data_IF_712217104197
#
_entry.id   IF_712217104197
#
_cell.length_a   1.000
_cell.length_b   1.000
_cell.length_c   1.000
_cell.angle_alpha   90.00
_cell.angle_beta   90.00
_cell.angle_gamma   90.00
#
_symmetry.space_group_name_H-M   'P 1'
#
loop_
_entity.id
_entity.type
_entity.pdbx_description
1 polymer ?
#
# COMPACT_ATOMS: atom_id res chain seq x y z
N UNK A 1 22.84 -1.61 2.66
CA UNK A 1 22.56 -2.79 2.87
C UNK A 1 22.48 -3.75 1.36
N UNK A 2 23.56 -4.87 1.02
CA UNK A 2 24.03 -5.65 -0.15
C UNK A 2 23.21 -6.89 0.70
N UNK A 3 21.43 -7.24 0.81
CA UNK A 3 21.00 -8.82 0.89
C UNK A 3 20.76 -9.15 -0.98
N UNK A 4 20.74 -10.52 -1.12
CA UNK A 4 20.44 -10.92 -1.92
C UNK A 4 19.10 -10.93 -2.18
N UNK A 5 18.89 -10.86 -3.52
CA UNK A 5 17.53 -10.72 -4.13
C UNK A 5 16.82 -12.06 -4.00
N UNK A 6 15.64 -12.29 -3.01
CA UNK A 6 14.98 -13.53 -2.87
C UNK A 6 13.98 -14.16 -3.94
N UNK A 7 13.88 -13.24 -4.91
CA UNK A 7 12.91 -13.76 -5.98
C UNK A 7 11.63 -13.23 -5.90
N UNK A 8 10.55 -13.45 -6.74
CA UNK A 8 9.50 -12.80 -6.78
C UNK A 8 8.32 -13.25 -6.01
N UNK A 9 8.77 -14.28 -5.71
CA UNK A 9 7.99 -15.52 -4.95
C UNK A 9 7.91 -14.87 -3.43
N UNK A 10 9.02 -13.59 -3.01
CA UNK A 10 8.92 -13.54 -1.98
C UNK A 10 7.96 -12.09 -2.07
N UNK A 11 8.24 -11.27 -2.89
CA UNK A 11 7.99 -10.33 -3.56
C UNK A 11 5.93 -10.17 -3.14
N UNK A 12 5.54 -11.01 -4.10
CA UNK A 12 4.39 -11.53 -3.40
C UNK A 12 3.85 -11.23 -2.16
N UNK A 13 4.41 -12.27 -1.96
CA UNK A 13 3.70 -12.51 -0.43
C UNK A 13 4.60 -11.51 0.78
N UNK A 14 5.11 -10.41 0.19
CA UNK A 14 5.34 -9.23 0.76
C UNK A 14 4.20 -7.72 0.50
N UNK A 15 3.74 -8.29 -0.49
CA UNK A 15 2.23 -7.05 -0.91
C UNK A 15 1.36 -7.36 -0.07
N UNK A 16 0.91 -6.39 0.93
CA UNK A 16 0.07 -6.28 1.92
C UNK A 16 0.71 -6.58 3.60
N UNK A 17 1.63 -6.92 3.45
CA UNK A 17 1.93 -7.17 4.64
C UNK A 17 2.99 -6.21 5.47
N UNK A 18 3.20 -5.58 6.91
CA UNK A 18 3.48 -5.11 7.53
C UNK A 18 5.58 -5.15 7.35
N UNK A 19 5.68 -3.76 6.22
CA UNK A 19 7.34 -4.06 5.99
C UNK A 19 8.44 -4.38 7.26
N UNK A 20 8.33 -3.88 8.72
CA UNK A 20 8.87 -4.50 9.29
C UNK A 20 8.79 -6.11 9.65
N UNK A 21 7.61 -6.49 9.86
CA UNK A 21 7.17 -8.05 9.72
C UNK A 21 7.56 -9.06 8.98
N UNK A 22 7.91 -7.97 7.39
CA UNK A 22 8.66 -8.95 6.16
C UNK A 22 9.93 -8.69 6.54
N UNK A 23 10.72 -7.87 6.73
CA UNK A 23 12.46 -7.84 7.39
C UNK A 23 12.78 -8.67 8.01
N UNK A 24 11.99 -8.90 9.24
CA UNK A 24 12.84 -9.32 10.66
C UNK A 24 12.26 -10.84 10.02
N UNK A 25 10.92 -11.18 10.00
CA UNK A 25 10.53 -12.75 9.87
C UNK A 25 10.70 -13.53 8.61
N UNK A 26 10.95 -12.72 7.19
CA UNK A 26 11.18 -13.39 5.97
C UNK A 26 12.68 -13.54 5.84
N UNK A 27 13.76 -11.70 5.75
CA UNK A 27 14.86 -11.84 6.01
C UNK A 27 15.73 -11.90 6.89
N UNK A 28 14.97 -12.52 8.49
CA UNK A 28 15.84 -12.30 9.20
C UNK A 28 17.35 -11.19 9.89
N UNK A 29 16.37 -10.20 9.78
CA UNK A 29 17.07 -9.49 10.44
C UNK A 29 16.80 -8.69 11.82
N UNK A 30 17.95 -7.84 12.14
CA UNK A 30 17.38 -7.24 13.60
C UNK A 30 16.57 -6.11 13.79
N UNK A 31 15.98 -6.01 15.00
CA UNK A 31 15.29 -4.67 14.74
C UNK A 31 15.52 -3.71 13.70
N UNK A 32 16.73 -3.11 14.54
CA UNK A 32 17.58 -2.01 13.87
C UNK A 32 17.77 -2.20 12.85
N UNK A 33 17.81 -3.13 12.29
CA UNK A 33 18.34 -3.35 10.63
C UNK A 33 17.00 -3.35 10.18
N UNK A 34 16.13 -4.16 10.35
CA UNK A 34 14.69 -3.75 9.94
C UNK A 34 13.98 -2.72 10.04
N UNK A 35 14.08 -2.12 10.50
CA UNK A 35 13.90 -0.14 10.62
C UNK A 35 14.34 0.27 9.62
N UNK A 36 15.81 0.10 9.62
CA UNK A 36 16.96 1.25 8.55
C UNK A 36 16.23 0.79 6.99
N UNK A 37 16.18 -0.95 6.83
CA UNK A 37 15.71 -1.47 6.01
C UNK A 37 14.05 -1.06 5.24
N UNK A 38 13.22 -0.46 6.41
CA UNK A 38 11.80 0.35 5.80
C UNK A 38 12.43 1.78 5.57
N UNK A 39 13.57 1.76 6.34
CA UNK A 39 13.44 3.73 5.97
C UNK A 39 14.45 3.37 4.16
N UNK A 40 15.14 2.70 3.56
CA UNK A 40 15.60 2.53 2.56
C UNK A 40 14.31 2.17 1.52
N UNK A 41 13.37 1.58 1.51
CA UNK A 41 12.28 1.37 1.25
C UNK A 41 11.19 2.61 1.08
N UNK A 42 10.73 2.87 1.83
CA UNK A 42 10.49 4.36 2.16
C UNK A 42 10.44 5.55 1.24
N UNK A 43 12.06 5.53 1.36
CA UNK A 43 12.93 6.90 0.61
C UNK A 43 12.42 6.18 -0.74
N UNK A 44 12.85 5.52 -1.46
CA UNK A 44 13.04 4.49 -2.76
C UNK A 44 11.17 5.06 -3.24
N UNK A 45 10.16 4.20 -2.36
CA UNK A 45 8.88 3.87 -2.74
C UNK A 45 8.43 5.74 -3.26
N UNK A 46 8.80 6.73 -2.11
CA UNK A 46 8.37 8.24 -2.49
C UNK A 46 8.75 8.74 -3.32
N UNK A 47 10.08 8.26 -3.73
CA UNK A 47 10.58 8.80 -5.10
C UNK A 47 10.31 8.20 -6.21
N UNK A 48 10.71 7.11 -6.22
CA UNK A 48 10.17 6.53 -7.90
C UNK A 48 8.99 5.16 -7.53
N UNK A 49 8.92 4.56 -6.29
CA UNK A 49 8.42 3.28 -6.83
C UNK A 49 6.92 3.16 -6.67
N UNK A 50 6.16 4.79 -6.67
CA UNK A 50 5.18 4.93 -6.61
C UNK A 50 4.75 4.86 -7.82
N UNK A 51 5.12 5.06 -8.97
CA UNK A 51 4.55 5.73 -10.25
C UNK A 51 5.37 4.22 -11.18
N UNK A 52 5.69 3.29 -10.23
CA UNK A 52 6.26 2.31 -11.00
C UNK A 52 5.45 1.53 -10.99
N UNK A 53 3.83 1.97 -10.29
CA UNK A 53 2.66 0.52 -10.44
C UNK A 53 2.09 0.98 -11.16
N UNK A 54 1.26 -0.19 -12.08
CA UNK A 54 -0.05 -0.17 -12.86
C UNK A 54 -1.13 -0.29 -12.85
N UNK A 55 -2.08 0.48 -13.54
CA UNK A 55 -3.92 -0.02 -13.33
C UNK A 55 -3.89 -1.48 -13.75
N UNK A 56 -4.83 -2.42 -12.78
CA UNK A 56 -5.08 -3.72 -13.76
C UNK A 56 -6.29 -3.27 -14.45
N UNK A 57 -5.64 -4.38 -15.53
CA UNK A 57 -6.82 -3.84 -16.80
C UNK A 57 -8.27 -4.16 -16.33
N UNK A 58 -9.10 -3.43 -17.45
CA UNK A 58 -10.44 -2.88 -17.03
C UNK A 58 -11.12 -2.67 -15.54
N UNK A 59 -10.22 -2.24 -14.88
CA UNK A 59 -10.50 -1.55 -13.31
C UNK A 59 -10.95 -0.15 -13.56
N UNK A 60 -10.07 0.25 -14.69
CA UNK A 60 -10.96 2.07 -14.72
C UNK A 60 -12.12 1.75 -15.44
N UNK A 61 -12.59 0.61 -16.30
CA UNK A 61 -14.08 0.82 -17.21
C UNK A 61 -14.99 0.36 -16.09
N UNK A 62 -14.92 -0.72 -14.60
CA UNK A 62 -15.58 -0.90 -13.82
C UNK A 62 -15.88 0.26 -13.29
N UNK A 63 -14.73 0.93 -12.06
CA UNK A 63 -14.98 1.87 -11.70
C UNK A 63 -15.96 2.62 -12.37
N UNK A 64 -16.27 3.22 -13.26
CA UNK A 64 -16.75 4.16 -13.95
C UNK A 64 -17.87 3.24 -14.42
N UNK A 65 -18.06 2.42 -14.49
CA UNK A 65 -19.91 2.22 -14.84
C UNK A 65 -20.15 1.89 -13.56
N UNK A 66 -19.45 1.84 -12.14
CA UNK A 66 -19.78 1.82 -11.09
C UNK A 66 -20.42 2.78 -10.70
N UNK A 67 -19.80 4.40 -10.75
CA UNK A 67 -20.07 5.32 -10.40
C UNK A 67 -21.04 5.73 -11.53
N UNK A 68 -21.54 5.53 -12.63
CA UNK A 68 -22.26 6.14 -13.05
C UNK A 68 -24.10 5.24 -12.90
N UNK A 69 -23.72 4.16 -12.36
CA UNK A 69 -24.78 3.47 -11.68
C UNK A 69 -24.97 4.09 -10.14
N UNK A 70 -24.67 5.16 -9.61
CA UNK A 70 -24.70 5.94 -8.50
C UNK A 70 -24.22 5.25 -7.39
N UNK A 71 -23.39 3.50 -7.57
CA UNK A 71 -22.62 3.03 -6.51
C UNK A 71 -21.66 4.25 -5.64
N UNK A 72 -21.43 3.92 -4.64
CA UNK A 72 -20.49 4.90 -3.46
C UNK A 72 -19.26 3.81 -3.63
N UNK A 73 -18.15 4.30 -4.19
CA UNK A 73 -16.76 3.80 -3.82
C UNK A 73 -16.45 4.10 -2.72
N UNK A 74 -15.42 3.02 -2.28
CA UNK A 74 -14.86 3.46 -0.81
C UNK A 74 -13.29 2.79 -1.19
N UNK A 75 -12.66 3.34 -0.47
CA UNK A 75 -10.96 2.02 -0.81
C UNK A 75 -10.95 2.57 0.84
N UNK A 76 -10.17 1.44 1.11
CA UNK A 76 -9.66 1.07 2.80
C UNK A 76 -8.34 0.64 2.35
N UNK A 77 -7.12 1.42 2.88
CA UNK A 77 -5.74 0.71 3.20
C UNK A 77 -5.19 1.20 3.87
N UNK A 78 -4.01 0.12 4.71
CA UNK A 78 -2.83 0.51 5.53
C UNK A 78 -2.36 2.04 4.80
N UNK A 79 -2.32 2.13 3.78
CA UNK A 79 -1.33 3.42 3.20
C UNK A 79 -1.83 4.43 3.68
N UNK A 80 -0.79 5.72 4.11
CA UNK A 80 -1.28 6.92 4.42
C UNK A 80 -1.42 7.67 2.81
N UNK A 81 -2.84 8.03 3.25
CA UNK A 81 -3.83 9.11 2.15
C UNK A 81 -3.06 10.05 2.88
N UNK A 82 -2.96 11.02 1.53
CA UNK A 82 -2.48 12.61 1.96
C UNK A 82 -4.01 13.65 2.10
N UNK A 83 -3.72 13.99 3.15
CA UNK A 83 -5.18 15.00 3.48
C UNK A 83 -5.59 15.74 2.22
N UNK A 84 -6.62 15.98 1.67
CA UNK A 84 -6.96 16.86 0.54
C UNK A 84 -8.92 17.14 0.92
N UNK A 85 -9.21 17.71 -0.23
CA UNK A 85 -10.73 18.29 -0.34
C UNK A 85 -12.06 17.11 0.19
N UNK A 86 -11.57 16.17 -0.57
CA UNK A 86 -12.79 14.97 -0.16
C UNK A 86 -12.27 13.74 0.66
N UNK A 87 -11.19 14.40 1.87
CA UNK A 87 -10.98 13.24 3.11
C UNK A 87 -10.54 14.37 3.78
N UNK A 88 -11.37 15.14 4.89
CA UNK A 88 -10.38 15.87 5.76
C UNK A 88 -9.93 14.56 7.12
N UNK A 89 -8.95 14.83 7.59
CA UNK A 89 -8.15 13.85 8.13
C UNK A 89 -9.40 13.09 9.52
N UNK A 90 -9.51 12.30 9.46
CA UNK A 90 -10.66 11.54 9.75
C UNK A 90 -11.28 11.85 11.08
N UNK A 91 -12.08 12.26 11.33
CA UNK A 91 -12.75 11.42 12.71
C UNK A 91 -14.54 10.30 12.25
N UNK A 92 -14.16 9.71 13.20
CA UNK A 92 -14.68 8.17 12.45
C UNK A 92 -16.01 7.83 12.52
N UNK A 93 -16.20 6.25 11.74
CA UNK A 93 -17.59 6.01 11.29
C UNK A 93 -18.45 6.75 10.00
N UNK A 94 -18.24 5.29 9.24
CA UNK A 94 -18.95 5.44 8.27
C UNK A 94 -20.38 4.59 9.12
N UNK A 95 -21.40 5.93 9.09
CA UNK A 95 -22.33 5.40 9.48
C UNK A 95 -23.33 4.48 8.28
N UNK A 96 -23.17 3.44 8.78
CA UNK A 96 -24.32 2.26 7.94
C UNK A 96 -25.63 2.82 7.64
N UNK A 97 -26.58 3.33 6.58
CA UNK A 97 -27.99 3.37 6.65
C UNK A 97 -28.76 2.46 6.97
N UNK A 98 -29.70 2.60 8.02
CA UNK A 98 -30.72 1.66 8.24
C UNK A 98 -31.60 0.67 7.13
#
# INVERSE_FOLDING_TARGET
>A
MHLPFPGEKFVGKAIGAPLLSVFRETCGLTEEQAAEAVKFYREYYASKGKSEADVYDGISENLKALKENHILLGANSHFPRPAGPHFPASQGHIKRPA
#
